data_IF_977611073025
#
_entry.id   IF_977611073025
#
_cell.length_a   1.000
_cell.length_b   1.000
_cell.length_c   1.000
_cell.angle_alpha   90.00
_cell.angle_beta   90.00
_cell.angle_gamma   90.00
#
_symmetry.space_group_name_H-M   'P 1'
#
loop_
_entity.id
_entity.type
_entity.pdbx_description
1 polymer ?
#
# COMPACT_ATOMS: atom_id res chain seq x y z
N UNK A 1 31.27 -20.56 -5.72
CA UNK A 1 31.78 -20.25 -4.13
C UNK A 1 30.85 -19.40 -3.43
N UNK A 2 30.23 -20.10 -2.74
CA UNK A 2 29.25 -19.73 -1.44
C UNK A 2 29.78 -18.98 -0.65
N UNK A 3 29.28 -17.77 -0.58
CA UNK A 3 29.78 -16.55 0.31
C UNK A 3 28.61 -16.97 1.44
N UNK A 4 29.39 -18.21 2.52
CA UNK A 4 28.54 -18.55 3.96
C UNK A 4 28.62 -16.70 4.41
N UNK A 5 27.69 -15.93 4.49
CA UNK A 5 28.07 -14.70 5.44
C UNK A 5 27.43 -15.31 6.84
N UNK A 6 28.76 -15.76 7.88
CA UNK A 6 28.55 -16.35 9.17
C UNK A 6 27.75 -14.80 9.84
N UNK A 7 27.19 -14.98 10.23
CA UNK A 7 26.83 -13.97 11.09
C UNK A 7 26.93 -14.13 12.79
N UNK A 8 28.15 -13.79 12.65
CA UNK A 8 28.83 -13.65 14.44
C UNK A 8 27.35 -12.77 15.26
N UNK A 9 27.20 -13.53 16.67
CA UNK A 9 26.48 -13.50 17.42
C UNK A 9 26.41 -12.15 18.63
N UNK A 10 27.86 -11.53 17.89
CA UNK A 10 28.19 -10.28 18.96
C UNK A 10 27.56 -9.06 18.08
N UNK A 11 27.05 -8.65 17.16
CA UNK A 11 26.64 -7.29 16.72
C UNK A 11 25.97 -6.84 17.59
N UNK A 12 26.06 -5.58 18.06
CA UNK A 12 25.31 -4.66 18.96
C UNK A 12 24.05 -4.30 18.26
N UNK A 13 22.46 -5.02 18.92
CA UNK A 13 21.06 -4.44 18.21
C UNK A 13 21.37 -3.35 17.95
N UNK A 14 20.62 -2.54 16.92
CA UNK A 14 20.67 -1.15 16.67
C UNK A 14 20.44 -0.74 17.74
N UNK A 15 20.40 0.06 18.49
CA UNK A 15 20.00 0.85 19.84
C UNK A 15 18.30 1.64 19.59
N UNK A 16 17.92 1.55 18.69
CA UNK A 16 16.97 2.39 17.65
C UNK A 16 16.35 1.65 16.59
N UNK A 17 15.09 0.75 17.16
CA UNK A 17 14.16 0.41 15.97
C UNK A 17 13.10 1.56 16.14
N UNK A 18 13.33 2.02 14.70
CA UNK A 18 12.65 3.39 14.28
C UNK A 18 11.53 2.49 13.92
N UNK A 19 10.21 1.85 14.51
CA UNK A 19 8.86 1.11 14.09
C UNK A 19 8.12 2.97 13.59
N UNK A 20 7.88 2.80 12.23
CA UNK A 20 6.56 3.75 11.78
C UNK A 20 5.06 3.11 12.11
N UNK A 21 4.56 3.83 13.15
CA UNK A 21 3.83 3.42 13.39
C UNK A 21 2.14 4.14 12.91
N UNK A 22 1.29 3.57 12.23
CA UNK A 22 -0.03 3.86 11.29
C UNK A 22 -0.96 4.66 12.46
N UNK A 23 -1.39 6.38 12.08
CA UNK A 23 -2.47 6.79 12.54
C UNK A 23 -3.78 6.25 12.23
N UNK A 24 -3.89 6.28 13.05
CA UNK A 24 -5.55 4.89 13.08
C UNK A 24 -7.01 5.68 12.56
N UNK A 25 -6.88 7.02 11.82
CA UNK A 25 -7.57 7.94 11.56
C UNK A 25 -7.44 9.24 11.10
N UNK A 26 -8.00 9.65 9.94
CA UNK A 26 -7.43 11.02 9.52
C UNK A 26 -9.00 11.51 8.72
N UNK A 27 -9.22 12.91 8.65
CA UNK A 27 -10.74 13.44 8.06
C UNK A 27 -10.72 12.68 6.32
N UNK A 28 -9.54 12.42 5.41
CA UNK A 28 -9.39 11.79 3.96
C UNK A 28 -10.14 10.72 4.41
N UNK A 29 -10.37 9.80 5.12
CA UNK A 29 -11.26 8.82 5.34
C UNK A 29 -12.39 8.54 4.51
N UNK A 30 -13.26 10.05 4.80
CA UNK A 30 -14.48 10.38 3.95
C UNK A 30 -14.14 10.09 2.18
N UNK A 31 -13.17 9.96 2.12
CA UNK A 31 -13.32 9.70 0.34
C UNK A 31 -12.69 8.47 0.20
N UNK A 32 -12.45 7.68 1.51
CA UNK A 32 -13.23 6.23 0.38
C UNK A 32 -13.84 5.67 0.04
N UNK A 33 -14.06 5.20 -0.91
CA UNK A 33 -15.23 4.86 -1.50
C UNK A 33 -15.30 3.08 -1.87
N UNK A 34 -16.71 2.59 -1.65
CA UNK A 34 -16.83 1.26 -1.36
C UNK A 34 -15.99 0.51 -2.38
N UNK A 35 -15.37 -0.72 -1.62
CA UNK A 35 -14.67 -2.20 -2.29
C UNK A 35 -16.05 -2.94 -3.19
N UNK A 36 -17.32 -2.67 -2.79
CA UNK A 36 -17.92 -3.95 -3.46
C UNK A 36 -18.01 -4.60 -4.31
N UNK A 37 -17.90 -3.49 -5.16
CA UNK A 37 -17.84 -3.72 -6.96
C UNK A 37 -16.26 -3.76 -7.70
N UNK A 38 -15.28 -3.52 -6.64
CA UNK A 38 -14.22 -3.13 -6.87
C UNK A 38 -13.31 -5.12 -7.05
N UNK A 39 -12.77 -6.01 -7.80
CA UNK A 39 -11.84 -6.93 -8.28
C UNK A 39 -10.81 -6.80 -8.31
N UNK A 40 -9.71 -6.61 -7.08
CA UNK A 40 -8.28 -6.17 -7.46
C UNK A 40 -7.92 -7.59 -8.17
N UNK A 41 -6.82 -7.10 -8.82
CA UNK A 41 -5.75 -7.56 -9.91
C UNK A 41 -4.15 -7.34 -9.39
N UNK A 42 -3.50 -7.78 -8.47
CA UNK A 42 -2.18 -8.19 -7.68
C UNK A 42 -1.24 -7.51 -8.63
N UNK A 43 -1.33 -8.32 -10.01
CA UNK A 43 -0.64 -7.87 -11.11
C UNK A 43 -0.90 -6.82 -11.99
N UNK A 44 -1.63 -5.93 -11.67
CA UNK A 44 -2.51 -4.84 -13.15
C UNK A 44 -0.79 -4.66 -13.11
N UNK A 45 -1.06 -3.43 -13.80
CA UNK A 45 0.15 -2.86 -14.21
C UNK A 45 -0.13 -1.56 -13.98
N UNK A 46 0.80 -0.67 -14.34
CA UNK A 46 0.63 0.72 -13.72
C UNK A 46 0.14 1.10 -15.37
N UNK A 47 -0.99 2.17 -15.25
CA UNK A 47 -2.16 2.57 -16.43
C UNK A 47 -1.03 3.41 -17.03
N UNK A 48 -0.09 3.55 -16.48
CA UNK A 48 0.54 4.89 -17.09
C UNK A 48 2.10 3.97 -18.25
N UNK A 49 2.54 3.35 -17.26
CA UNK A 49 4.33 3.01 -17.54
C UNK A 49 4.23 1.34 -17.28
N UNK A 50 3.74 0.80 -17.92
CA UNK A 50 3.24 -0.94 -17.86
C UNK A 50 4.47 -1.49 -16.16
N UNK A 51 4.50 -0.99 -15.77
CA UNK A 51 5.32 -1.12 -14.64
C UNK A 51 4.62 -2.10 -13.85
N UNK A 52 5.01 -3.27 -13.08
CA UNK A 52 4.52 -4.07 -12.50
C UNK A 52 4.45 -4.65 -10.68
N UNK A 53 5.42 -3.62 -10.75
CA UNK A 53 6.15 -4.13 -9.12
C UNK A 53 6.15 -2.75 -8.58
N UNK A 54 5.31 -2.85 -7.21
CA UNK A 54 5.30 -1.77 -5.76
C UNK A 54 3.85 -0.64 -6.74
N UNK A 55 3.10 -1.10 -7.53
CA UNK A 55 1.83 -0.76 -7.77
C UNK A 55 0.79 -0.59 -6.44
N UNK A 56 0.19 0.90 -6.72
CA UNK A 56 -0.80 0.99 -5.63
C UNK A 56 -1.98 1.44 -6.25
N UNK A 57 -3.35 1.20 -5.52
CA UNK A 57 -4.26 1.19 -6.02
C UNK A 57 -5.38 2.48 -5.37
N UNK A 58 -5.37 3.53 -5.93
CA UNK A 58 -6.24 4.65 -5.52
C UNK A 58 -7.84 4.11 -4.75
N UNK A 59 -7.62 4.83 -3.73
CA UNK A 59 -9.07 3.99 -2.65
C UNK A 59 -10.49 4.97 -3.50
N UNK A 60 -9.94 5.71 -4.05
CA UNK A 60 -11.29 6.70 -4.17
C UNK A 60 -12.24 6.59 -5.67
N UNK A 61 -11.21 6.23 -6.56
CA UNK A 61 -11.48 6.05 -7.96
C UNK A 61 -11.01 4.31 -8.48
N UNK A 62 -10.52 3.39 -7.57
CA UNK A 62 -9.73 2.35 -8.10
C UNK A 62 -8.81 2.18 -8.91
N UNK A 63 -7.83 3.08 -9.63
CA UNK A 63 -6.98 3.42 -10.65
C UNK A 63 -5.31 2.62 -10.15
N UNK A 64 -4.96 1.94 -10.82
CA UNK A 64 -3.89 1.15 -10.59
C UNK A 64 -3.05 1.99 -11.44
N UNK A 65 -1.58 2.62 -9.94
CA UNK A 65 -0.61 3.45 -10.53
C UNK A 65 0.78 2.94 -10.16
N UNK A 66 1.84 3.27 -10.40
CA UNK A 66 3.73 2.79 -9.88
C UNK A 66 3.56 3.94 -8.51
N UNK A 67 4.26 3.20 -7.89
CA UNK A 67 4.74 4.25 -6.79
C UNK A 67 6.07 5.21 -6.88
N UNK A 68 6.50 5.63 -5.77
CA UNK A 68 7.32 6.60 -5.73
C UNK A 68 9.18 6.25 -6.45
N UNK A 69 9.52 4.91 -6.21
CA UNK A 69 10.23 4.17 -6.74
C UNK A 69 10.35 3.62 -7.71
N UNK A 70 9.33 3.59 -8.73
CA UNK A 70 9.18 3.68 -10.53
C UNK A 70 8.94 5.06 -10.63
N UNK A 71 8.18 5.09 -11.08
CA UNK A 71 8.18 6.71 -12.43
C UNK A 71 7.25 7.83 -11.39
N UNK A 72 6.36 7.32 -9.93
CA UNK A 72 5.96 7.93 -9.35
C UNK A 72 4.01 8.40 -9.62
N UNK A 73 4.08 7.55 -10.48
CA UNK A 73 2.17 7.93 -10.98
C UNK A 73 0.99 8.01 -10.36
N UNK A 74 1.11 7.36 -9.14
CA UNK A 74 0.14 7.58 -7.99
C UNK A 74 0.69 8.79 -7.34
N UNK A 75 1.60 9.49 -7.06
CA UNK A 75 1.45 10.89 -6.71
C UNK A 75 1.33 12.17 -7.67
N UNK A 76 1.65 11.59 -9.04
CA UNK A 76 0.82 12.30 -10.06
C UNK A 76 -0.70 12.41 -10.05
N UNK A 77 -1.41 11.28 -9.87
CA UNK A 77 -2.88 10.87 -10.26
C UNK A 77 -3.29 11.82 -8.75
N UNK A 78 -2.68 11.42 -7.52
CA UNK A 78 -2.93 12.30 -6.57
C UNK A 78 -2.79 13.89 -6.66
N UNK A 79 -1.89 14.30 -7.07
CA UNK A 79 -2.23 15.94 -7.27
C UNK A 79 -2.54 16.18 -8.40
N UNK A 80 -3.80 15.29 -9.34
CA UNK A 80 -4.07 15.94 -10.39
C UNK A 80 -5.79 15.56 -9.96
N UNK A 81 -6.23 14.86 -9.26
CA UNK A 81 -7.61 14.28 -8.63
C UNK A 81 -8.16 14.98 -7.45
N UNK A 82 -6.40 15.14 -6.72
CA UNK A 82 -6.78 15.13 -5.09
C UNK A 82 -7.18 14.48 -4.42
N UNK A 83 -7.01 12.55 -5.08
CA UNK A 83 -7.82 11.75 -4.36
C UNK A 83 -6.71 11.13 -3.08
N UNK A 84 -6.72 11.07 -1.74
CA UNK A 84 -5.84 11.28 -0.85
C UNK A 84 -5.18 10.05 -0.43
N UNK A 85 -6.34 9.10 -0.49
CA UNK A 85 -5.75 7.41 0.19
C UNK A 85 -5.26 6.05 -1.26
N UNK A 86 -3.97 5.55 -0.70
CA UNK A 86 -3.74 4.56 -1.93
C UNK A 86 -3.38 3.53 -1.09
N UNK A 87 -3.75 2.16 -1.71
CA UNK A 87 -3.34 0.68 -0.87
C UNK A 87 -2.32 -0.14 -1.73
N UNK A 88 -1.20 -0.22 -0.97
CA UNK A 88 -0.39 -0.82 -1.95
C UNK A 88 -0.54 -2.32 -1.96
N UNK A 89 -0.38 -2.80 -3.59
CA UNK A 89 -0.68 -4.06 -3.34
C UNK A 89 0.60 -5.04 -3.36
N UNK A 90 1.82 -4.50 -3.14
CA UNK A 90 2.83 -5.27 -2.10
C UNK A 90 2.43 -5.75 -0.95
N UNK A 91 1.67 -4.75 -0.17
CA UNK A 91 2.09 -5.03 1.10
C UNK A 91 0.64 -4.91 2.23
N UNK A 92 -0.58 -4.79 1.07
CA UNK A 92 -1.42 -3.75 2.19
C UNK A 92 -1.62 -3.09 3.14
N UNK A 93 -0.55 -2.43 2.58
CA UNK A 93 -0.64 -1.10 3.81
C UNK A 93 -0.93 -0.46 2.74
N UNK A 94 -1.93 0.84 3.38
CA UNK A 94 -2.50 2.22 3.14
C UNK A 94 -2.27 3.32 3.36
N UNK A 95 -1.49 4.50 2.28
CA UNK A 95 -1.24 5.66 2.39
C UNK A 95 -1.62 6.72 2.28
N UNK A 96 -2.22 7.65 3.04
CA UNK A 96 -2.33 8.81 3.12
C UNK A 96 -1.34 9.98 2.38
N UNK A 97 -1.41 10.47 1.13
CA UNK A 97 -1.18 11.83 0.61
C UNK A 97 -0.31 13.02 1.26
N UNK A 98 -1.95 13.39 1.95
CA UNK A 98 -2.46 14.76 2.77
C UNK A 98 -1.51 14.72 3.97
N UNK A 99 -1.86 13.59 4.99
CA UNK A 99 -1.04 13.36 5.81
C UNK A 99 0.18 13.04 6.19
N UNK A 100 1.21 12.78 4.82
CA UNK A 100 1.86 11.75 5.12
C UNK A 100 2.33 10.46 6.02
N UNK A 101 1.73 9.88 6.23
CA UNK A 101 1.15 9.01 7.00
C UNK A 101 0.59 7.97 6.60
N UNK A 102 1.35 6.20 6.85
CA UNK A 102 0.48 5.38 7.29
C UNK A 102 -0.98 5.22 7.75
N UNK A 103 -2.14 4.75 7.35
CA UNK A 103 -3.65 4.70 7.79
C UNK A 103 -3.82 3.56 7.95
N UNK A 104 -4.07 2.72 9.34
CA UNK A 104 -5.35 1.28 9.93
C UNK A 104 -6.24 2.22 10.43
N UNK A 105 -7.16 1.88 9.68
CA UNK A 105 -8.67 1.95 9.79
C UNK A 105 -9.73 0.92 9.63
N UNK A 106 -10.62 0.73 9.72
CA UNK A 106 -12.11 -0.46 9.98
C UNK A 106 -12.61 0.64 8.46
N UNK A 107 -12.72 1.56 8.16
CA UNK A 107 -12.81 1.84 6.69
C UNK A 107 -12.27 1.22 5.98
N UNK A 108 -10.62 1.10 5.59
CA UNK A 108 -10.21 0.35 4.62
C UNK A 108 -10.10 -1.22 4.77
N UNK A 109 -11.14 -1.48 6.00
CA UNK A 109 -11.27 -3.25 6.12
C UNK A 109 -11.91 -3.95 4.68
N UNK A 110 -12.57 -3.38 3.82
CA UNK A 110 -13.50 -4.02 2.78
C UNK A 110 -12.56 -4.05 1.74
N UNK A 111 -11.81 -3.03 1.07
CA UNK A 111 -10.30 -2.59 0.36
C UNK A 111 -9.81 -3.94 0.84
N UNK A 112 -9.22 -3.98 1.96
CA UNK A 112 -7.54 -4.74 2.19
C UNK A 112 -8.25 -6.52 1.98
N UNK A 113 -9.30 -6.57 2.86
CA UNK A 113 -9.79 -7.73 2.64
C UNK A 113 -10.07 -8.75 1.19
N UNK A 114 -10.65 -7.55 0.64
CA UNK A 114 -10.61 -7.98 -1.16
C UNK A 114 -9.59 -8.23 -1.50
N UNK A 115 -8.43 -7.21 -1.67
CA UNK A 115 -7.13 -7.55 -1.94
C UNK A 115 -6.48 -8.71 -1.69
N UNK A 116 -6.67 -9.16 -0.03
CA UNK A 116 -6.08 -10.46 0.70
C UNK A 116 -6.37 -11.40 -0.19
N UNK A 117 -7.91 -11.75 0.05
CA UNK A 117 -8.39 -12.44 -0.99
C UNK A 117 -7.90 -12.89 -2.21
N UNK A 118 -7.58 -11.48 -3.49
CA UNK A 118 -7.26 -11.77 -4.53
C UNK A 118 -5.64 -11.98 -4.32
N UNK A 119 -4.58 -11.80 -3.57
CA UNK A 119 -3.38 -12.29 -3.33
C UNK A 119 -2.78 -13.50 -2.60
N UNK A 120 -3.95 -13.79 -1.78
CA UNK A 120 -3.10 -14.98 -0.56
C UNK A 120 -4.14 -16.24 -0.85
N UNK A 121 -5.70 -15.83 -1.88
CA UNK A 121 -6.48 -16.81 -2.01
C UNK A 121 -7.27 -17.14 -0.26
N UNK A 122 -7.08 -16.52 1.05
CA UNK A 122 -7.53 -16.72 2.00
C UNK A 122 -8.10 -15.53 2.44
N UNK A 123 -9.13 -15.30 2.91
CA UNK A 123 -9.93 -14.61 4.11
C UNK A 123 -8.44 -13.75 5.00
N UNK A 124 -8.87 -12.05 5.06
CA UNK A 124 -7.54 -12.06 6.02
C UNK A 124 -8.32 -12.26 7.52
N UNK A 125 -7.02 -12.33 8.14
CA UNK A 125 -7.37 -12.96 9.44
C UNK A 125 -8.05 -11.22 11.05
N UNK A 126 -9.01 -11.60 11.04
CA UNK A 126 -9.53 -10.53 11.91
C UNK A 126 -8.92 -10.55 13.10
#
# INVERSE_FOLDING_TARGET
MSIFCRRNSSDPTPDRLFAVEPILWCPHLEQVESASQWHPEVTHPCTRCENRHENWVCLTCYEVYCGRYAQGHMLEHHNTTQHPIVLSLADLSAWCYVCNSYIHNEVLLEAKQALHLAKFGVVMPT
#
